data_IF_243334332548
#
_entry.id   IF_243334332548
#
_cell.length_a   1.000
_cell.length_b   1.000
_cell.length_c   1.000
_cell.angle_alpha   90.00
_cell.angle_beta   90.00
_cell.angle_gamma   90.00
#
_symmetry.space_group_name_H-M   'P 1'
#
loop_
_entity.id
_entity.type
_entity.pdbx_description
1 polymer ?
#
# COMPACT_ATOMS: atom_id res chain seq x y z
N UNK A 1 -8.11 -4.75 23.14
CA UNK A 1 -7.32 -4.28 22.79
C UNK A 1 -7.92 -3.02 22.00
N UNK A 2 -6.95 -2.24 21.81
CA UNK A 2 -7.05 -0.88 21.00
C UNK A 2 -6.06 -1.06 19.66
N UNK A 3 -6.14 -0.61 18.62
CA UNK A 3 -5.21 -0.88 17.77
C UNK A 3 -4.79 0.69 17.80
N UNK A 4 -3.41 0.28 17.73
CA UNK A 4 -2.40 1.42 17.70
C UNK A 4 -2.43 1.70 16.18
N UNK A 5 -2.80 2.24 15.92
CA UNK A 5 -2.74 3.04 14.09
C UNK A 5 -1.40 3.70 13.99
N UNK A 6 -0.88 4.63 14.96
CA UNK A 6 0.55 5.19 14.26
C UNK A 6 1.03 4.43 14.58
N UNK A 7 1.75 3.25 15.05
CA UNK A 7 2.39 2.07 14.66
C UNK A 7 2.20 1.50 13.75
N UNK A 8 0.89 0.90 13.50
CA UNK A 8 0.06 0.10 11.97
C UNK A 8 0.78 1.15 10.64
N UNK A 9 0.40 2.33 10.99
CA UNK A 9 0.75 2.92 9.46
C UNK A 9 2.34 3.07 9.18
N UNK A 10 3.18 3.29 10.25
CA UNK A 10 4.56 2.57 10.46
C UNK A 10 4.76 1.49 9.28
N UNK A 11 4.18 0.60 9.75
CA UNK A 11 4.86 -1.11 9.50
C UNK A 11 3.74 -0.68 7.86
N UNK A 12 2.52 -0.02 7.49
CA UNK A 12 2.31 0.07 6.55
C UNK A 12 3.09 0.33 5.33
N UNK A 13 3.50 2.08 6.13
CA UNK A 13 4.52 2.70 4.71
C UNK A 13 5.97 1.38 4.59
N UNK A 14 6.36 0.67 5.60
CA UNK A 14 7.66 0.10 5.43
C UNK A 14 7.41 -1.07 4.72
N UNK A 15 6.10 -1.71 4.68
CA UNK A 15 5.79 -2.89 3.28
C UNK A 15 5.69 -2.27 2.29
N UNK A 16 5.07 -0.87 1.77
CA UNK A 16 5.32 -0.24 0.89
C UNK A 16 6.62 0.10 0.41
N UNK A 17 7.25 0.60 1.12
CA UNK A 17 9.00 1.00 0.82
C UNK A 17 9.54 -0.51 -0.04
N UNK A 18 9.38 -1.42 1.21
CA UNK A 18 9.92 -3.01 0.77
C UNK A 18 9.41 -3.21 -0.68
N UNK A 19 8.03 -3.65 -1.14
CA UNK A 19 7.65 -3.42 -2.11
C UNK A 19 8.28 -2.62 -3.55
N UNK A 20 8.03 -1.22 -3.17
CA UNK A 20 8.65 -0.12 -3.95
C UNK A 20 10.14 -0.03 -4.48
N UNK A 21 10.68 -0.86 -3.42
CA UNK A 21 12.50 -1.11 -2.96
C UNK A 21 12.97 -1.76 -4.22
N UNK A 22 12.02 -2.80 -4.58
CA UNK A 22 12.16 -4.18 -5.39
C UNK A 22 11.72 -3.76 -7.04
N UNK A 23 12.64 -3.53 -7.57
CA UNK A 23 12.49 -3.31 -9.32
C UNK A 23 12.38 -4.41 -9.95
N UNK A 24 12.31 -5.61 -9.56
CA UNK A 24 11.50 -6.73 -10.26
C UNK A 24 10.22 -6.88 -10.01
N UNK A 25 9.82 -6.29 -8.84
CA UNK A 25 8.33 -6.65 -9.12
C UNK A 25 7.12 -4.83 -9.38
N UNK A 26 7.99 -3.94 -8.42
CA UNK A 26 7.50 -2.42 -8.51
C UNK A 26 7.07 -2.17 -10.11
N UNK A 27 7.72 -1.83 -10.96
CA UNK A 27 7.25 -1.33 -12.04
C UNK A 27 5.74 -2.42 -13.00
N UNK A 28 5.49 -3.44 -12.06
CA UNK A 28 3.75 -3.92 -12.08
C UNK A 28 2.94 -3.55 -10.95
N UNK A 29 2.87 -3.20 -10.18
CA UNK A 29 2.33 -2.63 -8.63
C UNK A 29 1.86 -1.73 -9.07
N UNK A 30 0.24 -1.36 -9.06
CA UNK A 30 -0.36 -0.19 -9.12
C UNK A 30 -0.61 0.15 -7.51
N UNK A 31 -0.46 0.94 -6.48
CA UNK A 31 -0.97 1.08 -5.42
C UNK A 31 -2.31 1.84 -5.44
N UNK A 32 -3.50 1.62 -4.72
CA UNK A 32 -4.78 2.15 -4.94
C UNK A 32 -5.44 1.92 -3.87
N UNK A 33 -6.86 2.15 -3.70
CA UNK A 33 -7.59 1.85 -2.08
C UNK A 33 -7.49 3.18 -1.62
N UNK A 34 -8.21 3.05 -0.53
CA UNK A 34 -8.55 3.06 0.73
C UNK A 34 -7.20 4.12 1.45
N UNK A 35 -6.40 3.19 1.78
CA UNK A 35 -4.91 3.41 2.23
C UNK A 35 -4.34 4.46 1.37
N UNK A 36 -3.88 4.52 -0.18
CA UNK A 36 -3.53 5.05 -1.04
C UNK A 36 -4.25 6.29 -0.42
N UNK A 37 -5.38 6.76 -1.06
CA UNK A 37 -6.51 8.03 -0.39
C UNK A 37 -5.76 8.82 1.12
N UNK A 38 -5.98 7.64 2.04
CA UNK A 38 -5.23 8.28 3.15
C UNK A 38 -3.82 8.74 3.39
N UNK A 39 -2.81 8.14 2.07
CA UNK A 39 -1.71 8.48 2.76
C UNK A 39 -1.25 10.04 1.98
N UNK A 40 -1.99 9.70 0.58
CA UNK A 40 -1.32 10.93 -0.75
C UNK A 40 -2.87 11.93 -0.70
N UNK A 41 -4.19 11.79 0.23
CA UNK A 41 -5.29 13.20 -0.29
C UNK A 41 -5.93 12.75 0.65
N UNK A 42 -5.56 12.69 1.97
CA UNK A 42 -5.98 13.39 3.30
C UNK A 42 -7.23 12.97 3.66
N UNK A 43 -7.46 11.61 3.36
CA UNK A 43 -9.28 10.93 3.42
C UNK A 43 -9.19 10.68 5.17
N UNK A 44 -10.23 11.04 5.58
CA UNK A 44 -10.37 11.43 6.95
C UNK A 44 -10.83 10.30 7.87
N UNK A 45 -10.22 9.07 7.29
CA UNK A 45 -10.57 7.93 7.84
C UNK A 45 -9.47 7.14 8.13
N UNK A 46 -9.09 5.90 9.29
CA UNK A 46 -7.79 5.53 8.93
C UNK A 46 -8.10 4.20 8.08
N UNK A 47 -7.07 3.85 7.35
CA UNK A 47 -7.29 2.33 6.57
C UNK A 47 -6.62 1.18 6.62
N UNK A 48 -6.36 0.29 7.47
CA UNK A 48 -5.80 -0.64 7.42
C UNK A 48 -5.15 -1.72 6.21
N UNK A 49 -5.50 -2.42 5.05
CA UNK A 49 -5.23 -3.05 4.02
C UNK A 49 -4.52 -2.32 3.35
N UNK A 50 -3.59 -3.11 2.08
CA UNK A 50 -2.79 -2.60 0.62
C UNK A 50 -3.66 -3.39 0.03
N UNK A 51 -4.31 -2.49 -0.59
CA UNK A 51 -4.46 -3.03 -2.13
C UNK A 51 -3.69 -2.14 -3.58
N UNK A 52 -3.04 -3.28 -4.32
CA UNK A 52 -2.43 -2.94 -5.26
C UNK A 52 -3.36 -3.88 -6.36
N UNK A 53 -3.29 -3.00 -7.54
CA UNK A 53 -3.39 -3.62 -9.08
C UNK A 53 -2.52 -4.36 -9.77
N UNK A 54 -2.19 -5.02 -10.69
CA UNK A 54 -1.57 -5.79 -11.29
C UNK A 54 -1.21 -4.93 -12.86
N UNK A 55 -0.33 -3.97 -13.01
CA UNK A 55 -0.61 -3.16 -14.42
C UNK A 55 0.07 -3.46 -15.26
N UNK A 56 0.44 -4.90 -15.67
CA UNK A 56 1.35 -5.86 -16.55
C UNK A 56 0.87 -7.15 -16.43
N UNK A 57 -1.06 -7.57 -17.23
CA UNK A 57 -1.13 -8.61 -17.02
C UNK A 57 -0.46 -9.98 -17.34
N UNK A 58 0.10 -9.67 -17.78
CA UNK A 58 1.29 -10.72 -18.09
C UNK A 58 2.00 -11.77 -16.97
N UNK A 59 2.18 -10.98 -15.89
CA UNK A 59 2.21 -11.48 -14.78
C UNK A 59 0.81 -11.91 -13.93
N UNK A 60 -0.03 -11.86 -14.35
CA UNK A 60 -1.35 -13.10 -13.60
C UNK A 60 -0.73 -14.47 -14.13
N UNK A 61 -0.94 -14.95 -13.36
CA UNK A 61 -0.77 -16.52 -13.38
C UNK A 61 -1.76 -17.50 -14.03
#
# INVERSE_FOLDING_TARGET
>A
MTLDYSKHKNILLQILKDIYSDTSIAPYLGFKGGTAAMMFYDLPRNSVDIDLDLLDEKKEN
#
